data_IF_069686308451
#
_entry.id   IF_069686308451
#
_cell.length_a   1.000
_cell.length_b   1.000
_cell.length_c   1.000
_cell.angle_alpha   90.00
_cell.angle_beta   90.00
_cell.angle_gamma   90.00
#
_symmetry.space_group_name_H-M   'P 1'
#
loop_
_entity.id
_entity.type
_entity.pdbx_description
1 polymer ?
#
# COMPACT_ATOMS: atom_id res chain seq x y z
N UNK A 1 14.69 -0.05 30.22
CA UNK A 1 16.41 0.57 29.74
C UNK A 1 17.29 -0.64 28.69
N UNK A 2 17.34 -0.24 27.54
CA UNK A 2 17.89 -1.51 27.13
C UNK A 2 19.45 -0.81 26.99
N UNK A 3 20.40 -1.21 27.10
CA UNK A 3 21.93 -0.52 27.02
C UNK A 3 22.12 -0.83 25.89
N UNK A 4 22.58 -0.02 24.81
CA UNK A 4 23.20 -0.05 23.53
C UNK A 4 24.68 -0.98 23.66
N UNK A 5 24.66 -2.39 22.63
CA UNK A 5 25.06 -3.61 22.52
C UNK A 5 26.67 -2.92 21.97
N UNK A 6 27.17 -1.52 22.52
CA UNK A 6 28.43 -1.66 21.79
C UNK A 6 29.75 -2.26 21.82
N UNK A 7 29.53 -3.18 22.64
CA UNK A 7 30.61 -4.13 22.88
C UNK A 7 30.96 -5.46 22.32
N UNK A 8 29.54 -5.73 21.79
CA UNK A 8 29.46 -7.57 21.19
C UNK A 8 29.94 -7.65 19.84
N UNK A 9 30.47 -6.65 18.87
CA UNK A 9 30.92 -6.84 17.53
C UNK A 9 31.88 -6.81 17.49
N UNK A 10 33.00 -5.71 18.25
CA UNK A 10 34.28 -6.40 18.35
C UNK A 10 35.01 -7.98 19.13
N UNK A 11 34.30 -8.42 19.80
CA UNK A 11 34.15 -9.76 20.11
C UNK A 11 34.17 -11.13 19.18
N UNK A 12 33.62 -11.00 18.24
CA UNK A 12 32.88 -12.09 17.01
C UNK A 12 33.68 -11.87 15.71
N UNK A 13 34.32 -10.69 16.08
CA UNK A 13 35.02 -10.98 14.02
C UNK A 13 36.28 -12.16 14.32
N UNK A 14 35.78 -13.09 14.13
CA UNK A 14 37.00 -14.42 13.57
C UNK A 14 38.40 -14.03 13.19
N UNK A 15 39.29 -14.27 14.35
CA UNK A 15 40.88 -14.01 13.48
C UNK A 15 40.68 -14.39 12.33
N UNK A 16 41.64 -14.04 11.26
CA UNK A 16 41.57 -14.32 9.95
C UNK A 16 42.31 -15.22 9.40
N UNK A 17 42.75 -16.11 10.30
CA UNK A 17 43.36 -17.37 9.56
C UNK A 17 42.69 -18.76 9.57
N UNK A 18 41.46 -19.31 9.85
CA UNK A 18 40.38 -20.03 9.05
C UNK A 18 40.03 -19.90 7.72
N UNK A 19 40.13 -20.85 6.57
CA UNK A 19 39.71 -20.71 5.75
C UNK A 19 37.69 -20.86 5.80
N UNK A 20 37.03 -19.70 5.39
CA UNK A 20 35.81 -19.84 5.51
C UNK A 20 35.40 -20.58 4.51
N UNK A 21 34.13 -21.34 5.87
CA UNK A 21 33.45 -22.37 4.92
C UNK A 21 32.91 -21.96 3.41
N UNK A 22 32.71 -22.50 2.16
CA UNK A 22 32.22 -22.03 1.41
C UNK A 22 30.90 -21.44 1.43
N UNK A 23 30.37 -19.97 0.86
CA UNK A 23 28.93 -19.53 1.64
C UNK A 23 28.18 -19.91 0.31
N UNK A 24 27.12 -20.80 0.78
CA UNK A 24 26.08 -21.70 -0.22
C UNK A 24 24.90 -20.38 0.10
N UNK A 25 24.89 -18.98 -0.45
CA UNK A 25 23.83 -18.52 -0.66
C UNK A 25 22.74 -19.00 -1.37
N UNK A 26 21.11 -18.74 -1.32
CA UNK A 26 20.25 -19.69 -1.96
C UNK A 26 20.26 -18.99 -3.67
N UNK A 27 20.05 -19.86 -5.02
CA UNK A 27 19.90 -18.97 -6.04
C UNK A 27 19.70 -18.21 -6.55
N UNK A 28 18.23 -18.18 -5.95
CA UNK A 28 17.38 -16.69 -5.75
C UNK A 28 17.92 -15.38 -5.88
N UNK A 29 19.13 -15.77 -4.85
CA UNK A 29 19.63 -14.07 -4.51
C UNK A 29 20.30 -13.82 -5.50
N UNK A 30 21.52 -14.56 -6.30
CA UNK A 30 22.39 -13.77 -7.69
C UNK A 30 21.61 -13.58 -8.90
N UNK A 31 21.07 -12.13 -8.67
CA UNK A 31 20.57 -11.52 -9.77
C UNK A 31 20.68 -9.69 -9.07
N UNK A 32 20.03 -9.01 -9.77
CA UNK A 32 20.35 -7.89 -9.76
C UNK A 32 18.66 -7.47 -8.78
N UNK A 33 18.70 -7.28 -8.04
CA UNK A 33 17.37 -6.17 -7.35
C UNK A 33 17.52 -4.88 -7.45
N UNK A 34 16.51 -4.39 -8.10
CA UNK A 34 15.49 -2.71 -7.99
C UNK A 34 14.96 -2.85 -7.15
N UNK A 35 14.80 -1.12 -6.70
CA UNK A 35 14.04 -0.69 -5.97
C UNK A 35 13.00 -0.15 -6.99
N UNK A 36 11.45 0.23 -6.25
CA UNK A 36 10.19 1.20 -7.03
C UNK A 36 10.42 -0.04 -8.53
N UNK A 37 10.19 0.85 -9.63
CA UNK A 37 9.58 0.65 -10.81
C UNK A 37 10.27 1.35 -12.08
N UNK A 38 11.44 2.21 -11.18
CA UNK A 38 12.30 2.79 -11.95
C UNK A 38 13.63 1.59 -12.72
N UNK A 39 13.34 0.49 -12.16
CA UNK A 39 14.25 -0.15 -12.37
C UNK A 39 15.63 -0.25 -12.34
N UNK A 40 15.88 1.06 -11.27
CA UNK A 40 17.52 1.48 -10.70
C UNK A 40 17.64 0.21 -9.70
N UNK A 41 18.64 -0.47 -10.26
CA UNK A 41 19.34 -1.76 -9.89
C UNK A 41 19.90 -0.84 -8.47
N UNK A 42 19.92 -1.69 -7.32
CA UNK A 42 20.60 -1.66 -5.91
C UNK A 42 21.55 -2.46 -5.48
N UNK A 43 20.66 -3.80 -5.71
CA UNK A 43 22.11 -4.86 -5.02
C UNK A 43 21.80 -5.74 -6.56
N UNK A 44 23.51 -5.88 -6.25
CA UNK A 44 23.71 -7.57 -7.44
C UNK A 44 24.54 -8.29 -6.83
N UNK A 45 24.39 -9.75 -6.80
CA UNK A 45 25.13 -10.75 -6.22
C UNK A 45 25.45 -11.72 -7.08
N UNK A 46 26.49 -11.40 -7.13
CA UNK A 46 27.77 -12.48 -8.15
C UNK A 46 28.11 -13.58 -7.72
N UNK A 47 28.15 -14.68 -7.98
CA UNK A 47 28.33 -16.34 -7.80
C UNK A 47 29.93 -16.17 -7.41
N UNK A 48 30.55 -15.49 -7.74
CA UNK A 48 31.96 -15.04 -7.33
C UNK A 48 31.99 -14.72 -5.81
N UNK A 49 31.04 -14.39 -4.92
CA UNK A 49 30.99 -14.29 -3.87
C UNK A 49 31.45 -12.23 -3.42
N UNK A 50 30.64 -11.61 -4.77
CA UNK A 50 30.50 -10.29 -4.58
C UNK A 50 28.85 -9.55 -4.67
N UNK A 51 29.00 -8.33 -3.66
CA UNK A 51 27.77 -8.08 -3.84
C UNK A 51 28.07 -6.41 -4.47
N UNK A 52 27.18 -5.90 -5.53
CA UNK A 52 27.30 -4.23 -5.86
C UNK A 52 26.58 -4.05 -5.03
N UNK A 53 26.33 -2.57 -4.34
CA UNK A 53 25.81 -1.81 -3.70
C UNK A 53 26.05 -0.56 -3.92
N UNK A 54 25.28 0.54 -3.75
CA UNK A 54 26.11 1.72 -3.49
C UNK A 54 26.79 2.08 -4.48
N UNK A 55 26.83 2.05 -5.78
CA UNK A 55 27.97 1.95 -7.12
C UNK A 55 29.56 1.67 -6.37
N UNK A 56 29.56 0.29 -5.56
CA UNK A 56 30.67 0.17 -4.71
C UNK A 56 30.44 -1.84 -5.09
N UNK A 57 31.78 -2.45 -5.35
CA UNK A 57 32.23 -3.82 -5.04
C UNK A 57 32.59 -4.34 -3.92
N UNK A 58 31.48 -4.68 -2.75
CA UNK A 58 31.82 -5.74 -1.55
C UNK A 58 31.99 -7.02 -1.56
N UNK A 59 33.51 -7.52 -0.54
CA UNK A 59 33.41 -8.99 -0.42
C UNK A 59 32.19 -9.12 0.07
N UNK A 60 31.76 -10.52 0.31
CA UNK A 60 30.52 -11.18 0.83
C UNK A 60 32.33 -12.38 2.06
N UNK A 61 32.13 -11.92 3.05
CA UNK A 61 32.77 -12.51 3.23
C UNK A 61 32.52 -14.08 4.72
N UNK A 62 31.16 -13.61 4.60
CA UNK A 62 30.42 -14.77 5.96
C UNK A 62 28.71 -14.64 5.18
N UNK A 63 28.49 -15.67 5.13
CA UNK A 63 26.64 -15.59 5.35
C UNK A 63 26.47 -16.69 6.23
N UNK A 64 25.54 -16.60 6.95
CA UNK A 64 24.58 -17.78 8.09
C UNK A 64 23.02 -17.61 7.94
N UNK A 65 22.73 -18.55 8.16
CA UNK A 65 20.88 -18.58 8.18
C UNK A 65 20.24 -18.84 9.39
N UNK A 66 19.11 -17.92 9.78
CA UNK A 66 18.70 -18.31 11.16
C UNK A 66 17.52 -18.45 11.22
N UNK A 67 17.21 -19.12 12.29
CA UNK A 67 15.86 -19.78 12.60
C UNK A 67 14.34 -18.68 12.21
N UNK A 68 14.59 -17.33 11.79
CA UNK A 68 13.12 -16.49 11.49
C UNK A 68 13.31 -16.51 9.60
N UNK A 69 14.43 -17.49 8.94
CA UNK A 69 14.10 -17.74 7.50
C UNK A 69 14.90 -16.31 7.38
N UNK A 70 15.78 -15.77 7.82
CA UNK A 70 16.56 -14.75 7.58
C UNK A 70 18.27 -15.23 7.30
N UNK A 71 18.82 -14.20 6.21
CA UNK A 71 20.19 -14.61 5.64
C UNK A 71 20.72 -13.17 6.63
N UNK A 72 22.58 -13.66 6.98
CA UNK A 72 23.12 -12.18 7.81
C UNK A 72 24.83 -12.50 6.80
N UNK A 73 24.88 -11.42 5.93
CA UNK A 73 25.75 -11.48 5.35
C UNK A 73 27.02 -10.23 5.96
N UNK A 74 27.85 -10.74 6.20
CA UNK A 74 29.30 -10.22 6.54
C UNK A 74 29.63 -9.49 5.35
N UNK A 75 30.05 -8.53 4.45
CA UNK A 75 30.80 -7.81 3.55
C UNK A 75 31.34 -6.58 4.04
N UNK A 76 32.58 -6.41 3.35
CA UNK A 76 33.83 -5.98 3.24
C UNK A 76 33.93 -4.87 2.28
N UNK A 77 34.51 -3.81 2.31
CA UNK A 77 34.64 -2.83 0.93
C UNK A 77 36.12 -2.00 1.56
N UNK A 78 37.54 -2.43 1.21
CA UNK A 78 38.42 -1.88 2.06
C UNK A 78 38.08 -2.18 3.49
N UNK A 79 38.48 -0.79 4.38
CA UNK A 79 38.60 -0.94 5.50
C UNK A 79 37.09 -1.28 6.42
N UNK A 80 35.82 -0.74 5.01
CA UNK A 80 34.38 -0.59 6.33
C UNK A 80 33.75 -2.40 6.15
N UNK A 81 33.36 -2.48 7.03
CA UNK A 81 32.38 -3.34 7.32
C UNK A 81 31.04 -3.25 7.36
N UNK A 82 29.99 -4.27 6.29
CA UNK A 82 28.65 -4.11 7.07
C UNK A 82 28.11 -5.70 7.46
N UNK A 83 26.85 -5.19 8.11
CA UNK A 83 26.27 -6.69 8.68
C UNK A 83 24.61 -6.56 7.60
N UNK A 84 24.22 -7.26 6.87
CA UNK A 84 23.15 -7.22 6.15
C UNK A 84 22.19 -8.32 6.74
N UNK A 85 20.77 -8.24 6.64
CA UNK A 85 20.30 -8.97 6.76
C UNK A 85 19.10 -9.24 5.58
N UNK A 86 19.03 -10.31 5.17
CA UNK A 86 18.04 -10.54 4.23
C UNK A 86 17.06 -11.47 4.32
N UNK A 87 15.81 -10.87 4.09
CA UNK A 87 14.41 -12.19 4.12
C UNK A 87 13.66 -11.78 2.75
N UNK A 88 12.85 -12.97 2.91
CA UNK A 88 12.50 -13.13 1.31
C UNK A 88 10.59 -13.89 1.47
N UNK A 89 9.86 -12.58 1.84
CA UNK A 89 8.81 -12.99 2.09
C UNK A 89 7.89 -13.79 0.76
N UNK A 90 8.03 -13.25 -0.36
CA UNK A 90 7.57 -13.65 -1.29
C UNK A 90 8.94 -14.35 -2.24
N UNK A 91 8.96 -15.08 -3.02
CA UNK A 91 10.14 -15.57 -4.35
C UNK A 91 10.55 -14.24 -5.00
N UNK A 92 9.89 -13.06 -5.30
CA UNK A 92 10.00 -11.60 -5.93
C UNK A 92 10.05 -10.79 -5.17
N UNK A 93 10.46 -11.02 -3.91
CA UNK A 93 10.64 -9.69 -2.87
C UNK A 93 11.92 -10.33 -1.89
N UNK A 94 12.78 -9.19 -1.86
CA UNK A 94 13.35 -9.27 -1.00
C UNK A 94 13.59 -8.16 0.00
N UNK A 95 13.77 -7.97 1.15
CA UNK A 95 13.89 -7.17 2.36
C UNK A 95 15.23 -7.30 2.75
N UNK A 96 16.12 -6.00 2.77
CA UNK A 96 17.52 -5.99 2.92
C UNK A 96 17.03 -4.94 4.23
N UNK A 97 17.80 -5.26 5.46
CA UNK A 97 18.16 -4.75 6.50
C UNK A 97 19.34 -4.54 6.99
N UNK A 98 20.33 -2.79 6.93
CA UNK A 98 21.15 -2.86 7.37
C UNK A 98 21.53 -1.87 8.26
N UNK A 99 22.19 -2.09 9.82
CA UNK A 99 21.93 -0.91 10.56
C UNK A 99 20.36 -0.17 10.99
N UNK A 100 20.09 0.60 10.62
CA UNK A 100 19.24 1.72 10.64
C UNK A 100 18.01 1.99 9.25
N UNK A 101 18.38 1.09 8.30
CA UNK A 101 17.53 0.98 6.89
C UNK A 101 17.11 -0.31 6.92
N UNK A 102 15.89 -0.04 6.17
CA UNK A 102 15.20 -1.20 5.96
C UNK A 102 14.77 -0.83 4.80
N UNK A 103 15.56 -1.51 3.27
CA UNK A 103 14.79 -1.36 2.09
C UNK A 103 14.14 -2.62 1.42
N UNK A 104 12.77 -2.66 0.98
CA UNK A 104 12.08 -3.52 0.05
C UNK A 104 12.70 -3.63 -1.44
N UNK A 105 13.00 -4.78 -1.64
CA UNK A 105 13.47 -4.49 -3.47
C UNK A 105 12.70 -6.07 -4.16
N UNK A 106 12.92 -5.83 -5.39
CA UNK A 106 12.06 -6.96 -6.37
C UNK A 106 13.30 -7.22 -7.37
N UNK A 107 13.97 -8.53 -7.55
CA UNK A 107 14.10 -9.27 -9.09
C UNK A 107 13.82 -7.96 -10.10
N UNK A 108 15.05 -7.86 -10.52
CA UNK A 108 15.05 -6.97 -11.80
C UNK A 108 13.62 -8.02 -13.04
N UNK A 109 13.00 -6.73 -13.70
CA UNK A 109 12.06 -7.84 -14.63
C UNK A 109 13.10 -8.44 -15.67
N UNK A 110 11.95 -10.09 -15.60
CA UNK A 110 12.79 -10.76 -17.03
C UNK A 110 12.49 -9.70 -18.49
N UNK A 111 11.81 -8.82 -18.67
CA UNK A 111 11.32 -8.04 -19.81
C UNK A 111 11.69 -6.64 -18.92
N UNK A 112 13.17 -5.83 -19.26
CA UNK A 112 13.80 -4.89 -18.63
C UNK A 112 13.18 -3.63 -19.40
N UNK A 113 12.70 -3.49 -20.19
CA UNK A 113 12.14 -2.75 -21.38
C UNK A 113 10.15 -2.41 -20.77
N UNK A 114 10.46 -3.18 -19.90
CA UNK A 114 8.72 -2.55 -19.21
C UNK A 114 9.13 -1.15 -18.36
N UNK A 115 9.94 -1.19 -17.92
CA UNK A 115 10.93 0.05 -17.08
C UNK A 115 10.50 1.36 -17.68
N UNK A 116 10.75 1.72 -19.35
CA UNK A 116 10.06 2.40 -19.92
C UNK A 116 9.19 2.99 -19.74
N UNK A 117 7.71 2.23 -19.40
CA UNK A 117 6.83 2.83 -18.87
C UNK A 117 6.30 2.21 -17.76
N UNK A 118 6.87 1.84 -16.69
CA UNK A 118 6.03 0.89 -15.66
C UNK A 118 5.67 1.83 -14.90
N UNK A 119 4.81 1.84 -14.37
CA UNK A 119 3.69 2.68 -12.75
C UNK A 119 2.11 2.85 -13.15
N UNK A 120 1.70 3.54 -12.60
CA UNK A 120 0.52 3.83 -12.03
C UNK A 120 -0.14 5.12 -13.04
N UNK A 121 -0.78 4.89 -13.96
CA UNK A 121 -0.64 6.19 -15.00
C UNK A 121 -2.15 6.92 -14.82
N UNK A 122 -2.38 8.17 -14.74
CA UNK A 122 -3.75 8.65 -14.41
C UNK A 122 -4.08 9.50 -15.32
N UNK A 123 -5.33 9.65 -15.67
CA UNK A 123 -5.87 10.10 -16.56
C UNK A 123 -5.47 12.13 -16.45
N UNK A 124 -5.19 12.59 -16.96
CA UNK A 124 -4.72 14.24 -16.67
C UNK A 124 -6.39 14.95 -16.68
N UNK A 125 -7.03 14.66 -17.30
CA UNK A 125 -8.14 14.94 -17.62
C UNK A 125 -9.65 14.76 -16.48
N UNK A 126 -9.50 13.52 -16.00
CA UNK A 126 -10.39 12.82 -15.11
C UNK A 126 -9.52 12.98 -13.43
N UNK A 127 -8.52 12.79 -13.65
CA UNK A 127 -8.26 11.92 -12.50
C UNK A 127 -8.18 10.66 -12.18
N UNK A 128 -8.49 9.82 -12.62
CA UNK A 128 -9.04 8.48 -12.55
C UNK A 128 -7.72 7.54 -13.02
N UNK A 129 -7.21 6.26 -12.39
CA UNK A 129 -6.53 5.37 -12.18
C UNK A 129 -7.30 4.44 -13.22
N UNK A 130 -6.81 4.51 -14.60
CA UNK A 130 -7.34 3.16 -15.15
C UNK A 130 -6.96 2.44 -15.60
N UNK A 131 -5.19 2.10 -15.68
CA UNK A 131 -4.27 1.61 -16.10
C UNK A 131 -2.68 1.47 -15.50
N UNK A 132 -2.20 0.49 -15.44
CA UNK A 132 -0.76 -0.01 -14.21
C UNK A 132 -0.38 -0.88 -15.47
N UNK A 133 1.27 -0.09 -15.18
CA UNK A 133 2.16 -1.65 -16.38
C UNK A 133 3.02 -1.88 -14.98
N UNK A 134 3.41 -2.87 -14.70
CA UNK A 134 4.06 -3.85 -13.37
C UNK A 134 4.98 -4.82 -14.05
N UNK A 135 6.07 -5.53 -13.15
CA UNK A 135 6.90 -6.05 -14.00
C UNK A 135 6.57 -7.24 -14.80
N UNK A 136 5.45 -7.96 -14.16
CA UNK A 136 4.76 -9.33 -14.68
C UNK A 136 3.48 -9.04 -15.46
N UNK A 137 2.87 -8.19 -15.26
CA UNK A 137 1.53 -7.88 -15.72
C UNK A 137 1.33 -6.25 -15.93
N UNK A 138 0.54 -6.08 -16.45
CA UNK A 138 -0.58 -4.97 -16.41
C UNK A 138 -1.96 -4.82 -16.07
N UNK A 139 -2.43 -3.95 -15.12
CA UNK A 139 -3.67 -3.93 -15.05
C UNK A 139 -4.23 -2.77 -15.45
N UNK A 140 -5.32 -3.25 -16.01
CA UNK A 140 -6.80 -2.20 -16.78
C UNK A 140 -7.73 -2.79 -16.20
N UNK A 141 -9.13 -1.60 -15.87
CA UNK A 141 -10.21 -1.51 -15.77
C UNK A 141 -10.52 -3.32 -14.44
N UNK A 142 -9.65 -2.97 -12.79
CA UNK A 142 -9.36 -3.94 -12.29
C UNK A 142 -9.28 -5.50 -12.45
N UNK A 143 -8.46 -5.65 -13.81
CA UNK A 143 -8.23 -7.01 -14.30
C UNK A 143 -6.97 -6.71 -14.44
N UNK A 144 -6.37 -8.06 -14.02
CA UNK A 144 -5.06 -8.51 -14.76
C UNK A 144 -4.78 -8.95 -16.11
N UNK A 145 -3.41 -8.50 -17.03
CA UNK A 145 -3.13 -8.77 -18.31
C UNK A 145 -1.66 -9.10 -18.33
N UNK A 146 -1.89 -10.30 -18.75
CA UNK A 146 0.05 -10.99 -19.00
C UNK A 146 0.32 -9.92 -20.67
N UNK A 147 1.32 -10.31 -20.31
CA UNK A 147 2.22 -9.01 -21.56
C UNK A 147 2.57 -10.13 -22.91
N UNK A 148 1.71 -9.50 -23.68
CA UNK A 148 1.94 -10.60 -24.74
C UNK A 148 3.21 -10.26 -25.76
N UNK A 149 3.33 -9.04 -26.01
CA UNK A 149 4.28 -8.70 -27.00
C UNK A 149 4.28 -6.75 -26.81
N UNK A 150 5.61 -6.53 -26.36
CA UNK A 150 5.68 -5.04 -26.03
C UNK A 150 7.18 -4.78 -27.69
N UNK A 151 6.44 -3.66 -28.29
CA UNK A 151 7.75 -2.94 -29.08
C UNK A 151 7.45 -1.25 -29.26
N UNK A 152 8.74 -1.14 -28.81
CA UNK A 152 9.45 0.12 -28.54
C UNK A 152 10.19 0.93 -29.47
N UNK A 153 9.44 1.97 -30.24
CA UNK A 153 10.17 2.78 -30.96
C UNK A 153 10.49 4.10 -31.12
N UNK A 154 11.82 4.45 -30.65
CA UNK A 154 11.53 5.44 -30.07
C UNK A 154 10.79 6.31 -28.69
N UNK A 155 10.26 7.35 -29.15
CA UNK A 155 8.89 7.29 -28.25
C UNK A 155 7.72 6.88 -27.87
N UNK A 156 7.52 5.86 -28.99
CA UNK A 156 6.64 5.08 -29.00
C UNK A 156 6.28 3.54 -28.49
N UNK A 157 5.65 2.92 -28.01
CA UNK A 157 5.66 1.70 -27.84
C UNK A 157 4.19 1.33 -27.86
N UNK A 158 3.95 0.11 -28.83
CA UNK A 158 3.17 -0.65 -28.38
C UNK A 158 3.05 -1.95 -27.57
N UNK A 159 2.14 -2.22 -26.66
CA UNK A 159 1.71 -2.98 -26.20
C UNK A 159 0.84 -4.24 -26.19
N UNK A 160 0.86 -5.05 -26.43
CA UNK A 160 0.00 -6.51 -26.68
C UNK A 160 -0.43 -7.09 -24.98
N UNK A 161 -1.38 -6.71 -24.84
CA UNK A 161 -1.62 -7.60 -23.36
C UNK A 161 -3.09 -8.58 -23.54
N UNK A 162 -2.98 -9.80 -23.24
CA UNK A 162 -3.79 -10.98 -22.90
C UNK A 162 -4.55 -11.16 -21.54
N UNK A 163 -5.51 -11.50 -21.61
CA UNK A 163 -6.25 -12.32 -20.62
C UNK A 163 -7.14 -13.27 -20.93
N UNK A 164 -6.84 -14.52 -20.64
CA UNK A 164 -7.43 -15.51 -21.44
C UNK A 164 -7.72 -15.74 -23.15
N UNK A 165 -8.61 -15.48 -23.42
CA UNK A 165 -8.98 -15.02 -25.25
C UNK A 165 -8.81 -14.15 -25.52
N UNK A 166 -8.83 -13.02 -24.96
CA UNK A 166 -9.18 -11.79 -24.85
C UNK A 166 -7.72 -11.28 -25.28
N UNK A 167 -7.29 -9.84 -26.39
CA UNK A 167 -6.21 -8.97 -26.03
C UNK A 167 -6.44 -7.61 -26.79
N UNK A 168 -5.84 -7.18 -25.93
CA UNK A 168 -5.88 -5.60 -25.74
C UNK A 168 -4.44 -5.28 -26.23
N UNK A 169 -5.24 -4.22 -27.19
CA UNK A 169 -3.72 -3.38 -27.80
C UNK A 169 -3.77 -1.67 -27.42
N UNK A 170 -2.76 -1.53 -26.67
CA UNK A 170 -2.10 -0.03 -25.80
C UNK A 170 -1.04 0.33 -26.91
N UNK A 171 -1.54 1.74 -27.33
CA UNK A 171 -0.57 2.63 -27.95
C UNK A 171 -0.01 3.77 -26.44
N UNK A 172 1.00 3.83 -26.49
CA UNK A 172 1.41 4.70 -25.89
C UNK A 172 3.08 5.58 -26.30
N UNK A 173 2.50 7.00 -26.52
CA UNK A 173 3.41 7.84 -27.11
C UNK A 173 4.17 8.86 -25.73
N UNK A 174 5.25 8.99 -25.49
CA UNK A 174 5.76 9.32 -24.49
C UNK A 174 5.99 10.93 -24.78
N UNK A 175 5.38 11.90 -24.16
CA UNK A 175 5.88 13.04 -24.02
C UNK A 175 6.90 13.84 -23.09
N UNK A 176 7.37 13.09 -22.14
CA UNK A 176 8.62 13.50 -21.58
C UNK A 176 8.38 11.87 -20.21
N UNK A 177 9.17 12.30 -19.23
CA UNK A 177 9.09 11.25 -17.99
C UNK A 177 7.99 11.07 -17.47
N UNK A 178 7.17 11.73 -17.06
CA UNK A 178 5.87 12.11 -16.36
C UNK A 178 4.83 11.50 -17.23
N UNK A 179 4.87 11.75 -18.51
CA UNK A 179 3.79 12.09 -19.16
C UNK A 179 3.71 11.21 -20.59
N UNK A 180 2.47 11.08 -20.80
CA UNK A 180 2.35 10.31 -22.20
C UNK A 180 0.83 10.37 -22.58
N UNK A 181 0.61 9.91 -24.11
CA UNK A 181 0.09 10.25 -24.32
C UNK A 181 -0.70 8.69 -24.70
N UNK A 182 -1.88 7.88 -24.15
CA UNK A 182 -2.37 6.52 -24.12
C UNK A 182 -3.58 6.97 -24.50
N UNK A 183 -3.69 4.99 -25.56
CA UNK A 183 -4.94 4.92 -26.06
C UNK A 183 -5.20 3.39 -25.72
N UNK A 184 -6.42 2.92 -25.60
CA UNK A 184 -6.64 1.35 -25.21
C UNK A 184 -7.23 0.96 -26.18
N UNK A 185 -7.06 -0.23 -26.75
CA UNK A 185 -8.19 -1.20 -27.72
C UNK A 185 -8.65 0.15 -29.19
N UNK A 186 -9.92 0.50 -28.99
CA UNK A 186 -10.39 1.09 -29.98
C UNK A 186 -10.93 2.74 -29.07
N UNK A 187 -10.61 2.66 -27.70
CA UNK A 187 -10.36 4.26 -27.41
C UNK A 187 -9.67 5.15 -27.73
N UNK A 188 -9.94 6.17 -27.92
CA UNK A 188 -9.11 7.79 -28.17
C UNK A 188 -8.38 8.07 -27.21
N UNK A 189 -7.02 8.50 -28.18
CA UNK A 189 -5.38 8.79 -27.21
C UNK A 189 -5.99 9.89 -26.25
N UNK A 190 -5.71 9.72 -25.44
CA UNK A 190 -5.57 11.08 -23.63
C UNK A 190 -4.44 10.73 -23.59
N UNK A 191 -4.49 12.09 -22.56
CA UNK A 191 -3.03 12.67 -21.84
C UNK A 191 -3.16 11.78 -20.38
N UNK A 192 -2.34 11.10 -20.24
CA UNK A 192 -1.84 10.56 -18.95
C UNK A 192 -0.69 10.94 -18.17
N UNK A 193 -0.74 11.21 -16.59
CA UNK A 193 0.34 11.31 -16.10
C UNK A 193 1.06 10.29 -15.19
N UNK A 194 2.43 10.02 -15.20
CA UNK A 194 2.58 8.90 -13.97
C UNK A 194 2.98 9.36 -12.87
N UNK A 195 1.76 8.56 -11.68
CA UNK A 195 1.50 9.21 -10.00
C UNK A 195 2.66 8.94 -9.59
N UNK A 196 3.60 9.24 -9.32
CA UNK A 196 4.66 9.44 -7.90
C UNK A 196 4.35 9.48 -6.39
N UNK A 197 3.35 9.99 -6.20
CA UNK A 197 2.94 10.04 -4.77
C UNK A 197 2.77 9.19 -4.46
N UNK A 198 2.26 8.95 -2.88
CA UNK A 198 2.14 7.61 -2.17
C UNK A 198 0.59 7.50 -2.15
N UNK A 199 -0.10 8.38 -2.77
CA UNK A 199 -2.06 8.28 -3.37
C UNK A 199 -2.31 9.20 -4.13
N UNK A 200 -3.38 9.21 -4.84
CA UNK A 200 -3.99 9.91 -5.85
C UNK A 200 -3.72 11.45 -5.77
N UNK A 201 -3.12 12.32 -6.85
CA UNK A 201 -3.33 13.71 -6.06
C UNK A 201 -4.85 14.11 -6.33
N UNK A 202 -5.02 14.97 -5.93
CA UNK A 202 -6.60 15.85 -5.97
C UNK A 202 -6.93 15.60 -7.54
N UNK A 203 -8.22 15.24 -7.87
CA UNK A 203 -8.96 14.84 -9.00
C UNK A 203 -9.25 16.51 -9.49
N UNK A 204 -8.60 16.72 -10.86
CA UNK A 204 -8.95 17.95 -11.30
C UNK A 204 -10.35 18.38 -12.15
N UNK A 205 -11.06 17.74 -11.29
CA UNK A 205 -12.44 18.05 -12.18
C UNK A 205 -13.57 17.52 -10.67
N UNK A 206 -14.48 18.30 -10.29
CA UNK A 206 -15.38 18.47 -9.44
C UNK A 206 -16.62 17.44 -9.53
N UNK A 207 -16.44 16.72 -8.64
CA UNK A 207 -17.47 15.51 -8.56
C UNK A 207 -18.75 15.95 -7.64
N UNK A 208 -20.08 16.87 -8.63
CA UNK A 208 -21.10 17.16 -7.93
C UNK A 208 -21.94 16.27 -7.53
N UNK A 209 -21.81 14.90 -7.70
CA UNK A 209 -23.21 13.99 -7.66
C UNK A 209 -23.49 13.72 -6.45
N UNK A 210 -24.45 14.15 -6.22
CA UNK A 210 -25.22 13.95 -4.74
C UNK A 210 -25.11 12.80 -4.02
N UNK A 211 -24.80 12.83 -2.36
CA UNK A 211 -24.88 11.02 -2.12
C UNK A 211 -26.42 11.08 -2.41
N UNK A 212 -26.47 9.57 -2.77
CA UNK A 212 -28.07 9.12 -2.55
C UNK A 212 -27.65 8.06 -1.98
N UNK A 213 -28.82 7.93 -0.76
CA UNK A 213 -28.68 6.86 0.07
C UNK A 213 -29.91 5.42 -0.84
N UNK A 214 -28.86 4.55 -1.26
CA UNK A 214 -30.12 3.20 -1.81
C UNK A 214 -30.47 2.53 -0.71
N UNK A 215 -30.67 2.66 0.13
CA UNK A 215 -30.82 1.66 1.32
C UNK A 215 -30.06 0.06 1.90
N UNK A 216 -31.21 -0.86 1.62
CA UNK A 216 -30.31 -1.92 1.98
C UNK A 216 -30.32 -2.36 0.52
N UNK A 217 -29.12 -2.68 -0.22
CA UNK A 217 -29.17 -3.11 -1.51
C UNK A 217 -27.65 -4.56 -0.89
N UNK A 218 -28.19 -5.68 -0.88
CA UNK A 218 -27.42 -6.89 -0.67
C UNK A 218 -26.72 -7.49 -2.02
N UNK A 219 -25.57 -7.39 -2.10
CA UNK A 219 -24.59 -7.74 -3.28
C UNK A 219 -23.32 -7.83 -2.23
N UNK A 220 -22.25 -8.78 -3.36
CA UNK A 220 -21.22 -8.74 -3.31
C UNK A 220 -20.34 -7.39 -3.86
N UNK A 221 -19.15 -7.07 -2.86
CA UNK A 221 -17.89 -6.24 -3.25
C UNK A 221 -16.91 -7.35 -3.87
N UNK A 222 -16.32 -7.29 -5.03
CA UNK A 222 -15.09 -7.85 -5.08
C UNK A 222 -13.57 -6.83 -5.14
N UNK A 223 -13.01 -6.95 -4.23
CA UNK A 223 -11.61 -6.57 -4.19
C UNK A 223 -10.86 -7.55 -4.79
N UNK A 224 -9.94 -7.03 -5.72
CA UNK A 224 -8.87 -7.51 -6.41
C UNK A 224 -7.95 -6.41 -6.00
N UNK A 225 -6.63 -7.08 -5.84
CA UNK A 225 -5.12 -6.56 -5.46
C UNK A 225 -4.00 -6.79 -5.69
N UNK A 226 -2.97 -6.06 -6.03
CA UNK A 226 -1.56 -6.56 -6.12
C UNK A 226 -0.86 -5.71 -4.73
N UNK A 227 -0.44 -6.51 -3.78
CA UNK A 227 0.50 -6.63 -2.94
C UNK A 227 2.17 -6.85 -3.45
N UNK A 228 2.62 -5.20 -3.87
CA UNK A 228 3.87 -5.23 -4.25
C UNK A 228 5.17 -5.01 -2.84
N UNK A 229 6.30 -5.76 -2.69
CA UNK A 229 7.09 -5.63 -1.93
C UNK A 229 6.51 -5.85 -0.47
N UNK A 230 5.84 -7.04 -0.90
CA UNK A 230 5.17 -8.10 0.87
C UNK A 230 6.16 -7.76 1.56
N UNK A 231 5.87 -7.89 2.90
CA UNK A 231 6.67 -8.26 4.34
C UNK A 231 6.27 -9.03 4.79
N UNK A 232 5.10 -10.16 4.80
CA UNK A 232 5.03 -11.47 5.16
C UNK A 232 3.98 -11.95 3.86
N UNK A 233 3.53 -12.95 4.35
CA UNK A 233 3.05 -14.68 3.95
C UNK A 233 1.76 -14.48 3.84
N UNK A 234 0.96 -14.12 5.21
CA UNK A 234 0.08 -14.05 5.71
C UNK A 234 -1.44 -13.84 4.50
N UNK A 235 -2.72 -14.50 5.02
CA UNK A 235 -3.65 -14.14 4.06
C UNK A 235 -4.02 -12.51 3.97
N UNK A 236 -4.56 -12.27 2.42
CA UNK A 236 -5.11 -10.91 2.83
C UNK A 236 -6.35 -11.23 3.45
N UNK A 237 -6.67 -10.16 4.10
CA UNK A 237 -7.87 -10.04 4.95
C UNK A 237 -8.39 -8.98 5.07
N UNK A 238 -9.94 -8.82 5.12
CA UNK A 238 -11.29 -7.71 5.10
C UNK A 238 -11.66 -7.87 6.36
N UNK A 239 -12.01 -7.00 7.07
CA UNK A 239 -13.07 -6.60 7.94
C UNK A 239 -14.11 -6.17 8.16
N UNK A 240 -15.59 -6.67 7.65
CA UNK A 240 -16.62 -5.56 7.92
C UNK A 240 -17.28 -5.65 8.96
N UNK A 241 -17.02 -4.85 9.77
CA UNK A 241 -18.11 -4.74 10.89
C UNK A 241 -19.17 -4.38 10.74
N UNK A 242 -20.33 -5.41 11.59
CA UNK A 242 -21.92 -5.32 11.54
C UNK A 242 -22.26 -4.06 12.38
N UNK A 243 -22.77 -3.12 12.43
CA UNK A 243 -23.15 -1.80 12.87
C UNK A 243 -24.43 -2.52 14.33
N UNK A 244 -25.58 -3.53 13.84
CA UNK A 244 -26.50 -3.79 14.48
C UNK A 244 -25.87 -4.94 15.30
N UNK A 245 -25.55 -5.91 15.04
CA UNK A 245 -24.72 -7.05 15.57
C UNK A 245 -23.72 -6.55 16.80
N UNK A 246 -22.78 -5.53 16.48
CA UNK A 246 -21.53 -5.02 17.32
C UNK A 246 -20.51 -6.65 16.88
N UNK A 247 -20.61 -7.01 15.40
CA UNK A 247 -19.56 -8.27 14.93
C UNK A 247 -18.94 -7.66 14.15
N UNK A 248 -17.81 -7.95 14.04
CA UNK A 248 -16.65 -8.10 12.73
C UNK A 248 -16.87 -9.27 12.04
N UNK A 249 -17.00 -9.39 10.76
CA UNK A 249 -16.91 -10.59 9.99
C UNK A 249 -15.43 -10.57 8.93
N UNK A 250 -14.85 -11.50 9.16
CA UNK A 250 -13.45 -11.56 8.42
C UNK A 250 -13.24 -12.20 7.32
N UNK A 251 -13.45 -11.84 6.29
CA UNK A 251 -12.92 -12.78 4.64
C UNK A 251 -11.77 -12.57 4.52
N UNK A 252 -10.98 -13.84 3.81
CA UNK A 252 -9.33 -13.92 4.25
C UNK A 252 -9.23 -14.76 2.52
N UNK A 253 -8.70 -14.57 1.66
CA UNK A 253 -7.77 -14.61 0.59
C UNK A 253 -6.46 -14.97 0.60
N UNK A 254 -5.77 -16.43 0.09
CA UNK A 254 -4.18 -16.46 -0.21
C UNK A 254 -3.88 -15.14 -0.94
N UNK A 255 -2.68 -15.07 -0.87
CA UNK A 255 -1.89 -14.01 -2.20
C UNK A 255 -1.30 -14.71 -2.63
N UNK A 256 -0.84 -14.91 -4.28
CA UNK A 256 0.03 -15.49 -5.26
C UNK A 256 1.30 -15.02 -4.94
N UNK A 257 1.99 -15.78 -5.50
CA UNK A 257 3.50 -15.53 -5.82
C UNK A 257 3.90 -14.69 -6.35
N UNK A 258 3.24 -13.92 -6.86
CA UNK A 258 3.26 -12.43 -7.53
C UNK A 258 2.60 -11.43 -6.80
N UNK A 259 2.15 -11.31 -5.43
CA UNK A 259 1.67 -10.80 -4.62
C UNK A 259 0.16 -10.09 -5.10
N UNK A 260 -0.90 -10.90 -5.72
CA UNK A 260 -1.97 -10.80 -6.74
C UNK A 260 -3.19 -11.78 -5.32
N UNK A 261 -4.16 -10.79 -5.04
CA UNK A 261 -4.94 -11.97 -4.74
C UNK A 261 -6.63 -11.17 -5.25
N UNK A 262 -7.82 -11.99 -4.89
CA UNK A 262 -9.09 -11.52 -5.48
C UNK A 262 -10.28 -12.28 -4.03
N UNK A 263 -10.77 -11.34 -3.86
CA UNK A 263 -11.41 -11.49 -2.48
C UNK A 263 -12.72 -11.08 -2.86
N UNK A 264 -13.90 -12.06 -2.79
CA UNK A 264 -15.22 -11.66 -2.65
C UNK A 264 -15.81 -11.63 -1.36
N UNK A 265 -16.84 -10.51 -0.81
CA UNK A 265 -17.65 -10.31 0.07
C UNK A 265 -18.81 -9.99 0.22
N UNK A 266 -20.05 -10.12 0.92
CA UNK A 266 -21.41 -9.48 1.03
C UNK A 266 -20.99 -8.15 1.47
N UNK A 267 -21.93 -7.33 1.24
CA UNK A 267 -22.30 -6.04 1.84
C UNK A 267 -23.68 -5.70 2.05
N UNK A 268 -24.04 -5.29 2.80
CA UNK A 268 -25.77 -4.39 2.96
C UNK A 268 -25.91 -3.41 2.67
N UNK A 269 -25.24 -2.78 2.32
CA UNK A 269 -25.06 -1.63 1.89
C UNK A 269 -23.80 -0.98 1.53
N UNK A 270 -23.88 0.48 1.19
CA UNK A 270 -22.07 1.41 1.61
C UNK A 270 -22.10 1.43 2.65
N UNK A 271 -20.33 0.08 2.73
CA UNK A 271 -20.48 -0.16 4.35
C UNK A 271 -18.69 0.58 4.29
N UNK A 272 -18.36 0.52 5.59
CA UNK A 272 -16.78 1.13 6.06
C UNK A 272 -16.73 -0.84 6.26
N UNK A 273 -15.30 -0.28 5.67
CA UNK A 273 -14.12 -2.17 6.08
C UNK A 273 -12.46 -1.71 6.27
N UNK A 274 -12.39 -2.29 6.82
CA UNK A 274 -11.25 -2.27 7.60
C UNK A 274 -10.20 -3.15 7.23
N UNK A 275 -9.50 -3.00 6.58
CA UNK A 275 -7.84 -3.97 6.00
C UNK A 275 -6.86 -3.60 6.81
N UNK A 276 -6.90 -4.86 7.52
CA UNK A 276 -5.43 -5.03 8.55
C UNK A 276 -4.53 -5.58 7.83
N UNK A 277 -3.35 -4.96 7.57
CA UNK A 277 -2.11 -6.59 6.98
C UNK A 277 -0.81 -5.67 7.17
N UNK A 278 -0.31 -6.00 8.50
CA UNK A 278 1.01 -5.90 8.79
C UNK A 278 0.70 -4.19 9.92
N UNK A 279 2.06 -3.41 9.28
CA UNK A 279 1.64 -2.57 9.13
C UNK A 279 1.03 -1.04 8.43
N UNK A 280 0.20 -1.80 7.47
CA UNK A 280 -0.65 -0.61 6.77
C UNK A 280 -2.17 -1.34 6.92
N UNK A 281 -2.88 -0.17 7.58
CA UNK A 281 -4.45 -0.18 7.68
C UNK A 281 -4.56 0.80 6.62
N UNK A 282 -5.83 0.18 6.02
CA UNK A 282 -6.87 0.88 5.59
C UNK A 282 -8.45 1.11 6.10
N UNK A 283 -8.84 2.06 6.58
CA UNK A 283 -10.38 2.23 6.80
C UNK A 283 -11.00 3.09 5.63
N UNK A 284 -11.87 2.54 4.72
CA UNK A 284 -12.35 2.78 3.41
C UNK A 284 -13.84 2.45 3.51
N UNK A 285 -14.79 3.28 2.69
CA UNK A 285 -16.09 2.53 2.63
C UNK A 285 -15.85 2.00 1.01
N UNK A 286 -17.14 0.71 0.90
CA UNK A 286 -17.34 -0.02 -0.35
C UNK A 286 -18.69 -0.09 -0.86
N UNK A 287 -18.91 0.10 -1.97
CA UNK A 287 -20.33 0.10 -2.05
C UNK A 287 -20.76 -1.49 -2.89
N UNK A 288 -22.07 -1.92 -2.50
CA UNK A 288 -22.60 -3.38 -3.25
C UNK A 288 -22.63 -3.57 -4.32
N UNK A 289 -21.99 -4.48 -5.22
CA UNK A 289 -22.22 -4.89 -6.96
C UNK A 289 -20.55 -4.58 -6.92
N UNK A 290 -19.70 -3.52 -6.83
CA UNK A 290 -18.65 -3.11 -7.24
C UNK A 290 -17.53 -3.70 -7.25
N UNK A 291 -16.95 -3.91 -8.30
CA UNK A 291 -15.42 -4.25 -8.17
C UNK A 291 -14.43 -3.24 -8.13
N UNK A 292 -13.13 -2.99 -7.21
CA UNK A 292 -12.13 -1.99 -6.90
C UNK A 292 -10.82 -3.11 -6.98
N UNK A 293 -10.09 -2.47 -7.82
CA UNK A 293 -8.48 -2.79 -7.79
C UNK A 293 -7.98 -2.12 -6.71
N UNK A 294 -7.16 -2.64 -5.79
CA UNK A 294 -5.95 -2.16 -4.86
C UNK A 294 -4.78 -2.31 -5.14
N UNK A 295 -4.14 -1.45 -4.84
CA UNK A 295 -2.43 -1.10 -5.10
C UNK A 295 -1.84 -0.83 -4.03
N UNK A 296 -1.22 -1.81 -3.11
CA UNK A 296 -0.21 -1.38 -2.09
C UNK A 296 1.36 -1.55 -2.24
N UNK A 297 1.81 -0.74 -2.23
CA UNK A 297 3.25 -0.95 -2.57
C UNK A 297 3.99 -0.73 -1.46
N UNK A 298 4.99 -1.79 -0.69
CA UNK A 298 5.20 -1.35 0.93
C UNK A 298 6.57 -1.07 0.94
N UNK A 299 7.41 -0.57 0.24
CA UNK A 299 8.53 -0.23 0.00
C UNK A 299 8.19 1.13 -0.42
N UNK A 300 7.68 1.69 -1.05
CA UNK A 300 7.18 3.13 -1.20
C UNK A 300 5.62 3.84 -0.72
N UNK A 301 5.18 3.00 0.45
CA UNK A 301 4.08 3.32 1.29
C UNK A 301 3.00 4.29 0.18
N UNK A 302 3.22 3.33 -0.93
CA UNK A 302 1.75 3.79 -2.10
C UNK A 302 0.66 2.67 -2.32
N UNK A 303 -0.42 3.64 -1.97
CA UNK A 303 -1.91 3.18 -1.70
C UNK A 303 -2.74 3.99 -2.82
N UNK A 304 -3.30 3.06 -3.85
CA UNK A 304 -4.05 3.32 -4.91
C UNK A 304 -5.08 2.48 -4.94
N UNK A 305 -6.49 3.14 -5.25
CA UNK A 305 -7.58 2.15 -5.72
C UNK A 305 -8.16 2.29 -7.26
N UNK A 306 -8.21 1.63 -8.26
CA UNK A 306 -9.05 1.67 -9.14
C UNK A 306 -10.40 1.16 -9.10
N UNK A 307 -11.48 1.88 -9.79
CA UNK A 307 -12.42 0.98 -10.47
C UNK A 307 -13.94 2.75 -10.53
N UNK A 308 -14.77 2.27 -10.96
CA UNK A 308 -15.72 2.87 -11.13
C UNK A 308 -16.21 4.11 -10.40
N UNK A 309 -16.20 3.60 -9.10
CA UNK A 309 -16.61 4.20 -7.61
C UNK A 309 -15.55 4.44 -6.86
N UNK A 310 -14.23 4.07 -7.36
CA UNK A 310 -12.60 4.55 -6.33
C UNK A 310 -12.88 6.11 -5.98
N UNK A 311 -13.60 6.62 -6.72
CA UNK A 311 -12.63 8.05 -6.02
C UNK A 311 -12.85 8.64 -4.80
N UNK A 312 -13.79 8.09 -3.96
CA UNK A 312 -14.30 8.19 -2.70
C UNK A 312 -13.04 7.52 -1.43
N UNK A 313 -13.07 6.56 -2.34
CA UNK A 313 -11.64 5.37 -1.78
C UNK A 313 -10.43 6.07 -1.66
N UNK A 314 -9.99 6.70 -2.77
CA UNK A 314 -8.63 7.58 -2.92
C UNK A 314 -8.65 8.82 -2.42
N UNK A 315 -10.34 9.45 -1.85
CA UNK A 315 -9.63 10.52 -1.10
C UNK A 315 -9.98 10.48 0.15
N UNK A 316 -10.24 9.29 0.57
CA UNK A 316 -10.42 8.95 2.53
C UNK A 316 -8.63 8.77 1.91
N UNK A 317 -8.12 7.61 1.14
CA UNK A 317 -6.71 7.70 1.17
C UNK A 317 -5.62 8.54 1.36
N UNK A 318 -5.87 9.73 0.74
CA UNK A 318 -5.23 10.66 0.77
C UNK A 318 -5.50 11.62 1.73
N UNK A 319 -7.00 12.00 2.46
CA UNK A 319 -7.14 13.30 3.26
C UNK A 319 -7.28 12.38 4.40
N UNK A 320 -7.07 11.56 5.44
CA UNK A 320 -6.67 11.22 6.91
C UNK A 320 -7.44 12.01 7.46
N UNK A 321 -9.04 12.13 8.29
CA UNK A 321 -9.13 12.42 9.60
C UNK A 321 -8.42 12.93 10.51
N UNK A 322 -8.60 14.02 11.07
CA UNK A 322 -8.07 14.31 12.55
C UNK A 322 -7.91 13.14 13.36
N UNK A 323 -7.11 12.48 13.99
CA UNK A 323 -7.31 11.27 14.98
C UNK A 323 -7.24 11.49 16.33
N UNK A 324 -8.54 12.44 16.18
CA UNK A 324 -8.62 12.49 17.99
C UNK A 324 -9.38 11.97 18.81
N UNK A 325 -9.74 11.23 20.07
CA UNK A 325 -10.31 10.75 20.81
C UNK A 325 -10.13 10.43 22.08
N UNK A 326 -11.11 10.50 23.19
CA UNK A 326 -10.94 10.08 24.22
C UNK A 326 -10.49 8.68 24.55
N UNK A 327 -9.67 8.45 25.68
CA UNK A 327 -8.86 7.01 25.70
C UNK A 327 -9.70 6.56 26.75
N UNK A 328 -10.14 5.36 26.79
CA UNK A 328 -10.71 4.71 28.17
C UNK A 328 -10.43 5.14 29.44
N UNK A 329 -8.79 4.87 29.11
CA UNK A 329 -7.99 5.72 31.10
C UNK A 329 -8.42 6.96 31.07
N UNK A 330 -8.91 7.42 30.41
CA UNK A 330 -8.81 9.44 30.32
C UNK A 330 -10.38 9.41 30.61
N UNK A 331 -11.58 8.65 29.94
CA UNK A 331 -12.33 8.75 30.23
C UNK A 331 -13.37 8.10 31.74
N UNK A 332 -12.38 7.24 32.22
CA UNK A 332 -12.75 6.78 33.42
C UNK A 332 -12.48 7.76 34.78
N UNK A 333 -11.60 8.35 34.64
CA UNK A 333 -10.91 9.89 35.41
C UNK A 333 -11.73 11.02 35.41
N UNK A 334 -12.80 11.48 34.19
CA UNK A 334 -13.51 12.49 33.75
C UNK A 334 -14.73 12.14 34.61
N UNK A 335 -15.30 13.17 35.10
CA UNK A 335 -17.04 13.60 35.84
C UNK A 335 -17.68 13.66 34.24
N UNK A 336 -19.06 13.24 34.31
CA UNK A 336 -20.03 13.47 32.97
C UNK A 336 -19.92 14.79 32.47
N UNK A 337 -19.49 16.11 32.71
CA UNK A 337 -19.53 17.53 32.16
C UNK A 337 -18.14 17.39 31.61
N UNK A 338 -17.25 16.92 32.43
CA UNK A 338 -15.85 16.67 31.79
C UNK A 338 -15.94 16.17 30.43
N UNK A 339 -16.63 15.13 30.81
CA UNK A 339 -16.13 14.37 29.03
C UNK A 339 -17.55 14.69 28.21
N UNK A 340 -18.49 15.18 28.32
CA UNK A 340 -18.80 16.01 27.15
C UNK A 340 -18.44 17.63 26.99
N UNK A 341 -17.59 18.27 28.01
CA UNK A 341 -16.86 19.10 27.64
C UNK A 341 -15.84 18.77 26.64
N UNK A 342 -15.00 18.02 26.82
CA UNK A 342 -14.17 17.13 26.42
C UNK A 342 -14.66 16.71 24.66
N UNK A 343 -15.63 16.18 25.09
CA UNK A 343 -16.24 15.70 23.32
C UNK A 343 -16.73 16.90 22.50
N UNK A 344 -17.27 17.64 23.29
CA UNK A 344 -17.60 19.16 22.56
C UNK A 344 -16.46 19.56 21.29
N UNK A 345 -15.22 19.51 22.39
CA UNK A 345 -14.11 20.54 21.99
C UNK A 345 -13.18 19.27 20.90
N UNK A 346 -13.64 18.21 20.35
CA UNK A 346 -13.12 17.22 19.69
C UNK A 346 -13.40 17.14 18.53
N UNK A 347 -15.04 17.20 18.59
CA UNK A 347 -16.12 17.68 17.47
C UNK A 347 -15.33 19.44 17.12
N UNK A 348 -15.45 20.39 17.90
CA UNK A 348 -15.21 21.60 17.03
C UNK A 348 -13.41 21.64 16.22
N UNK A 349 -12.80 20.82 17.41
CA UNK A 349 -11.02 20.96 16.50
C UNK A 349 -11.52 19.92 15.15
N UNK A 350 -12.13 18.76 14.94
CA UNK A 350 -12.27 17.69 13.77
C UNK A 350 -12.88 18.84 12.81
N UNK A 351 -14.21 19.71 13.34
CA UNK A 351 -14.76 20.28 12.41
C UNK A 351 -13.79 21.51 11.32
N UNK A 352 -13.16 22.15 12.45
CA UNK A 352 -11.84 22.88 12.12
C UNK A 352 -11.52 22.14 10.98
N UNK A 353 -10.47 21.30 11.60
CA UNK A 353 -9.62 20.51 10.92
C UNK A 353 -10.35 20.02 9.03
N UNK A 354 -11.35 19.32 9.29
CA UNK A 354 -12.34 19.43 7.67
C UNK A 354 -12.35 20.57 7.49
N UNK A 355 -12.91 21.56 8.08
CA UNK A 355 -13.11 22.75 6.81
C UNK A 355 -12.14 23.29 6.03
N UNK A 356 -10.86 23.27 7.18
CA UNK A 356 -9.34 23.78 6.19
C UNK A 356 -9.14 22.66 5.34
N UNK A 357 -9.35 22.05 5.23
CA UNK A 357 -9.19 20.47 4.30
C UNK A 357 -9.81 20.92 3.19
N UNK A 358 -10.98 21.09 3.26
CA UNK A 358 -12.23 21.59 2.01
C UNK A 358 -11.90 22.50 1.73
N UNK A 359 -11.09 24.15 2.20
CA UNK A 359 -10.70 25.07 2.06
C UNK A 359 -9.49 24.78 0.87
N UNK A 360 -8.52 24.35 1.38
CA UNK A 360 -7.35 23.53 1.13
C UNK A 360 -7.48 22.69 -0.62
N UNK A 361 -8.16 21.68 -0.42
CA UNK A 361 -8.73 20.74 -1.70
C UNK A 361 -10.29 21.12 -2.00
N UNK A 362 -10.68 22.42 -2.94
CA UNK A 362 -11.38 22.43 -3.05
C UNK A 362 -12.42 21.66 -4.29
N UNK A 363 -11.74 20.37 -5.00
CA UNK A 363 -12.63 19.70 -5.76
C UNK A 363 -12.98 18.57 -4.80
N UNK A 364 -12.80 18.11 -3.97
CA UNK A 364 -12.89 17.22 -3.21
C UNK A 364 -14.20 17.18 -3.50
N UNK A 365 -14.62 15.71 -4.20
CA UNK A 365 -16.19 14.99 -4.30
C UNK A 365 -17.57 15.14 -2.83
N UNK A 366 -18.76 15.55 -3.53
CA UNK A 366 -19.50 15.76 -2.86
C UNK A 366 -19.62 14.64 -1.72
N UNK A 367 -19.43 13.10 -2.27
CA UNK A 367 -19.80 12.07 -1.09
C UNK A 367 -18.71 12.01 -0.43
N UNK A 368 -17.57 12.70 -0.54
CA UNK A 368 -16.41 12.80 0.34
C UNK A 368 -16.77 13.60 1.91
N UNK A 369 -16.90 14.89 1.03
CA UNK A 369 -17.92 15.97 2.04
C UNK A 369 -18.83 15.28 2.97
N UNK A 370 -19.80 14.56 2.55
CA UNK A 370 -20.92 13.98 3.06
C UNK A 370 -20.13 13.43 4.48
N UNK A 371 -19.50 11.80 3.40
CA UNK A 371 -18.65 11.20 4.73
C UNK A 371 -18.42 11.72 6.02
N UNK A 372 -17.24 12.90 5.74
CA UNK A 372 -16.27 13.00 6.59
C UNK A 372 -17.10 14.23 7.43
N UNK A 373 -18.61 15.14 7.46
CA UNK A 373 -19.13 15.40 8.10
C UNK A 373 -20.00 14.06 8.77
N UNK A 374 -21.09 13.48 8.48
CA UNK A 374 -21.70 12.26 9.33
C UNK A 374 -20.56 11.98 10.41
N UNK A 375 -19.34 11.20 9.56
CA UNK A 375 -18.29 10.62 10.58
C UNK A 375 -18.05 11.52 11.70
N UNK A 376 -17.49 12.84 11.88
CA UNK A 376 -17.77 13.45 12.80
C UNK A 376 -19.06 13.18 13.78
N UNK A 377 -20.00 13.87 13.01
CA UNK A 377 -21.14 13.53 14.38
C UNK A 377 -21.68 12.65 14.60
N UNK A 378 -21.62 11.12 14.08
CA UNK A 378 -21.71 9.73 14.09
C UNK A 378 -20.54 9.26 15.33
N UNK A 379 -19.40 9.41 15.05
CA UNK A 379 -18.26 9.25 16.16
C UNK A 379 -18.74 9.41 17.54
N UNK A 380 -18.56 11.37 17.62
CA UNK A 380 -19.48 12.03 18.59
C UNK A 380 -20.96 11.30 19.30
N UNK A 381 -21.62 10.71 18.71
CA UNK A 381 -23.11 10.51 19.06
C UNK A 381 -22.78 9.11 19.74
N UNK A 382 -21.82 8.15 19.36
CA UNK A 382 -21.14 7.25 19.61
C UNK A 382 -20.42 6.98 21.22
N UNK A 383 -19.78 8.38 21.36
CA UNK A 383 -18.49 8.37 22.43
C UNK A 383 -19.45 8.69 23.10
N UNK A 384 -20.41 9.40 23.29
CA UNK A 384 -21.35 10.17 24.80
C UNK A 384 -21.92 8.42 24.61
N UNK A 385 -22.43 7.94 23.94
CA UNK A 385 -23.28 6.84 24.30
C UNK A 385 -23.07 5.65 24.92
N UNK A 386 -21.57 5.54 24.60
CA UNK A 386 -20.37 4.43 25.01
C UNK A 386 -19.98 5.27 26.54
N UNK A 387 -20.38 6.31 27.20
CA UNK A 387 -19.73 7.21 28.18
C UNK A 387 -20.49 6.10 29.29
N UNK A 388 -22.03 5.70 29.17
CA UNK A 388 -22.45 5.05 30.41
C UNK A 388 -21.82 3.28 30.31
N UNK A 389 -20.89 2.74 29.56
CA UNK A 389 -20.53 1.73 29.98
C UNK A 389 -18.79 1.76 30.98
N UNK A 390 -18.44 3.07 30.25
CA UNK A 390 -16.99 3.21 30.66
C UNK A 390 -16.85 3.89 32.11
N UNK A 391 -18.18 4.66 32.90
CA UNK A 391 -18.70 4.93 34.36
C UNK A 391 -18.79 3.59 35.17
N UNK A 392 -17.38 3.54 36.31
CA UNK A 392 -17.84 2.45 37.12
C UNK A 392 -19.21 2.59 37.69
N UNK A 393 -19.61 1.28 37.85
CA UNK A 393 -20.83 1.01 38.10
C UNK A 393 -21.55 1.01 40.01
N UNK A 394 -20.41 1.87 40.23
CA UNK A 394 -20.49 2.46 41.56
C UNK A 394 -21.00 3.33 41.52
N UNK A 395 -20.83 4.35 40.56
CA UNK A 395 -21.00 5.49 40.24
C UNK A 395 -21.90 6.20 39.38
N UNK A 396 -22.77 5.25 39.19
CA UNK A 396 -23.82 5.07 38.26
C UNK A 396 -25.70 5.69 39.01
N UNK A 397 -25.26 5.77 39.34
CA UNK A 397 -26.54 6.29 40.54
C UNK A 397 -27.11 7.68 40.01
N UNK A 398 -25.96 8.53 39.51
CA UNK A 398 -26.53 10.37 39.48
C UNK A 398 -26.04 10.63 37.91
N UNK A 399 -26.98 9.25 37.12
CA UNK A 399 -26.91 9.61 35.54
C UNK A 399 -28.37 9.52 35.04
#
# INVERSE_FOLDING_TARGET
GWKEPKNCIRKQVPDHTEPLTPLTLPDRIYQKWVKGLSGKVIYEFTRDGKLLYDGKTWDILSAGYFLNKEYRLLVKNGEAYKLLYLSFPLPKTMNVAAELQNEKVSPIASRPEIYAFAGCWINQATGDWRIGFFEDFAVYQCQFWDYESINIQKNRTTIILKNGTEQLKVRLTRKDETSCTLSVGKEKAQTYVLCNDKYLPDYPVADTTPFVDNGYQTDSVTLIGYLRNLPSTRPFEVAVPDMITDREEKYTTAIDSLGRFTLRFPVLNSHNVFIDWGRTTIWTSVEPGETYFLYVDFADRKKLVMGEKARILNELLAHEGLSEYISYDEGEKMDNMEYLQKTQDIIRHKSEYRAKMLNDHPLLSHKFRYYTEQEIRYNAARDLMQRRFSVDRNKQEHL
#
